data_IF_882058229950
#
_entry.id   IF_882058229950
#
_cell.length_a   1.000
_cell.length_b   1.000
_cell.length_c   1.000
_cell.angle_alpha   90.00
_cell.angle_beta   90.00
_cell.angle_gamma   90.00
#
_symmetry.space_group_name_H-M   'P 1'
#
loop_
_entity.id
_entity.type
_entity.pdbx_description
1 polymer ?
#
# COMPACT_ATOMS: atom_id res chain seq x y z
N UNK A 1 -16.13 9.27 -20.27
CA UNK A 1 -15.38 10.20 -21.00
C UNK A 1 -14.01 10.05 -20.56
N UNK A 2 -13.45 9.28 -21.32
CA UNK A 2 -11.73 8.70 -21.71
C UNK A 2 -11.01 10.16 -21.82
N UNK A 3 -11.77 11.05 -22.54
CA UNK A 3 -11.19 12.42 -22.79
C UNK A 3 -10.42 13.82 -22.15
N UNK A 4 -10.18 13.15 -21.21
CA UNK A 4 -9.48 14.57 -19.97
C UNK A 4 -8.34 13.49 -19.17
N UNK A 5 -8.01 12.00 -19.33
CA UNK A 5 -6.56 11.98 -18.79
C UNK A 5 -5.46 12.51 -19.50
N UNK A 6 -4.70 12.87 -18.08
CA UNK A 6 -3.35 13.61 -18.49
C UNK A 6 -2.27 13.27 -19.28
N UNK A 7 -1.95 13.00 -19.83
CA UNK A 7 -1.14 12.16 -20.96
C UNK A 7 0.16 11.42 -20.57
N UNK A 8 0.79 11.89 -19.14
CA UNK A 8 1.34 11.42 -17.90
C UNK A 8 0.92 9.91 -17.35
N UNK A 9 -0.53 10.13 -17.06
CA UNK A 9 -1.57 9.56 -16.80
C UNK A 9 -1.30 8.21 -17.53
N UNK A 10 -1.96 8.85 -18.99
CA UNK A 10 -2.03 7.57 -20.11
C UNK A 10 -0.55 6.48 -19.87
N UNK A 11 0.16 7.45 -20.41
CA UNK A 11 1.76 6.87 -20.68
C UNK A 11 2.00 5.67 -19.31
N UNK A 12 1.48 6.32 -17.93
CA UNK A 12 2.19 5.38 -17.07
C UNK A 12 0.95 4.09 -17.07
N UNK A 13 -0.42 3.91 -17.26
CA UNK A 13 -0.99 3.19 -17.54
C UNK A 13 -0.35 2.39 -18.65
N UNK A 14 -0.20 2.99 -19.41
CA UNK A 14 0.28 1.96 -20.93
C UNK A 14 1.57 1.28 -20.77
N UNK A 15 2.31 1.70 -19.29
CA UNK A 15 3.73 1.08 -19.19
C UNK A 15 3.30 -0.06 -18.23
N UNK A 16 2.17 -0.47 -16.94
CA UNK A 16 1.66 -0.84 -16.33
C UNK A 16 1.07 -1.98 -16.95
N UNK A 17 -0.06 -1.94 -18.16
CA UNK A 17 -0.36 -2.44 -19.04
C UNK A 17 0.36 -3.27 -19.61
N UNK A 18 1.50 -3.18 -20.70
CA UNK A 18 2.52 -3.77 -21.18
C UNK A 18 3.31 -4.87 -20.07
N UNK A 19 3.55 -4.58 -18.96
CA UNK A 19 4.17 -5.59 -17.72
C UNK A 19 2.72 -6.65 -17.35
N UNK A 20 1.89 -6.53 -17.20
CA UNK A 20 0.89 -7.07 -17.12
C UNK A 20 -0.21 -7.32 -17.70
N UNK A 21 0.23 -7.10 -18.71
CA UNK A 21 -1.42 -7.49 -20.02
C UNK A 21 -1.98 -9.03 -19.68
N UNK A 22 -0.90 -9.97 -19.36
CA UNK A 22 -1.19 -11.33 -19.06
C UNK A 22 -2.08 -11.83 -18.07
N UNK A 23 -1.28 -10.93 -16.89
CA UNK A 23 -2.25 -11.33 -15.80
C UNK A 23 -3.65 -10.75 -15.53
N UNK A 24 -4.00 -9.69 -16.19
CA UNK A 24 -4.88 -9.01 -16.50
C UNK A 24 -6.14 -9.83 -17.49
N UNK A 25 -5.80 -9.99 -18.29
CA UNK A 25 -6.38 -10.66 -19.36
C UNK A 25 -7.24 -12.01 -18.43
N UNK A 26 -5.71 -13.07 -18.06
CA UNK A 26 -6.22 -14.28 -17.28
C UNK A 26 -6.75 -14.83 -15.97
N UNK A 27 -6.98 -13.25 -15.22
CA UNK A 27 -7.22 -13.28 -13.64
C UNK A 27 -8.51 -13.53 -13.48
N UNK A 28 -8.98 -14.23 -12.48
CA UNK A 28 -10.33 -14.28 -11.92
C UNK A 28 -10.58 -13.50 -11.18
N UNK A 29 -9.43 -12.23 -10.56
CA UNK A 29 -9.71 -11.31 -9.33
C UNK A 29 -8.34 -10.88 -9.54
N UNK A 30 -8.11 -9.67 -8.89
CA UNK A 30 -7.33 -8.57 -8.78
C UNK A 30 -7.30 -7.96 -7.37
N UNK A 31 -5.37 -8.19 -7.01
CA UNK A 31 -5.19 -7.39 -5.69
C UNK A 31 -4.39 -6.38 -6.10
N UNK A 32 -4.56 -5.02 -6.53
CA UNK A 32 -4.22 -3.96 -6.66
C UNK A 32 -3.29 -3.42 -5.34
N UNK A 33 -1.91 -3.98 -5.31
CA UNK A 33 -0.84 -3.30 -4.13
C UNK A 33 -0.45 -1.64 -4.59
N UNK A 34 0.31 -0.93 -3.46
CA UNK A 34 1.42 -0.25 -4.14
C UNK A 34 2.39 -0.37 -4.68
N UNK A 35 3.26 -1.45 -4.24
CA UNK A 35 4.74 -1.73 -4.63
C UNK A 35 4.69 -2.89 -4.64
N UNK A 36 6.35 -3.14 -4.99
CA UNK A 36 6.80 -4.35 -4.82
C UNK A 36 6.70 -5.60 -4.09
N UNK A 37 6.90 -4.60 -2.75
CA UNK A 37 7.02 -5.27 -1.14
C UNK A 37 5.46 -6.53 -0.61
N UNK A 38 4.50 -5.41 -1.57
CA UNK A 38 3.44 -5.84 -1.05
C UNK A 38 2.89 -7.46 -1.99
N UNK A 39 3.42 -7.08 -3.32
CA UNK A 39 3.43 -7.78 -4.49
C UNK A 39 3.82 -9.40 -4.30
N UNK A 40 5.17 -8.94 -3.41
CA UNK A 40 5.99 -10.69 -2.66
C UNK A 40 5.25 -10.79 -2.10
N UNK A 41 4.48 -10.09 -0.67
CA UNK A 41 4.91 -10.83 0.54
C UNK A 41 3.86 -11.55 0.44
N UNK A 42 2.58 -10.73 -0.06
CA UNK A 42 1.12 -11.08 0.04
C UNK A 42 0.59 -12.69 -0.97
N UNK A 43 1.05 -12.96 -1.89
CA UNK A 43 1.19 -14.38 -2.44
C UNK A 43 1.70 -15.33 -1.32
N UNK A 44 2.95 -14.66 -0.04
CA UNK A 44 3.20 -15.34 0.70
C UNK A 44 2.59 -15.61 2.32
N UNK A 45 1.66 -15.14 2.86
CA UNK A 45 0.72 -14.42 3.43
C UNK A 45 -0.59 -15.26 3.46
N UNK A 46 -0.91 -15.42 1.58
CA UNK A 46 -2.02 -16.24 1.41
C UNK A 46 -2.05 -17.87 1.79
N UNK A 47 -0.73 -18.27 0.88
CA UNK A 47 -0.32 -19.72 1.18
C UNK A 47 0.11 -20.15 2.61
N UNK A 48 0.69 -18.84 3.45
CA UNK A 48 0.55 -19.59 4.90
C UNK A 48 -0.49 -19.63 6.08
N UNK A 49 -1.93 -18.86 5.39
CA UNK A 49 -2.88 -18.98 5.80
C UNK A 49 -4.24 -20.19 5.16
N UNK A 50 -3.37 -20.79 3.97
CA UNK A 50 -4.20 -21.75 3.62
C UNK A 50 -5.11 -21.80 2.80
N UNK A 51 -4.39 -19.97 1.65
CA UNK A 51 -5.53 -19.54 0.59
C UNK A 51 -4.33 -19.36 -0.24
N UNK A 52 -4.13 -20.39 -1.57
CA UNK A 52 -3.38 -20.03 -2.50
C UNK A 52 -3.92 -18.85 -3.38
N UNK A 53 -3.29 -17.81 -3.79
CA UNK A 53 -4.03 -16.71 -4.88
C UNK A 53 -3.51 -17.10 -6.07
N UNK A 54 -2.71 -18.21 -6.58
CA UNK A 54 -2.57 -18.49 -7.66
C UNK A 54 -3.83 -19.70 -8.33
N UNK A 55 -3.36 -20.78 -7.12
CA UNK A 55 -4.42 -21.76 -7.70
C UNK A 55 -6.39 -21.38 -7.62
N UNK A 56 -6.22 -19.79 -7.52
CA UNK A 56 -8.05 -19.32 -7.39
C UNK A 56 -8.01 -17.94 -8.75
N UNK A 57 -6.81 -18.18 -9.05
CA UNK A 57 -6.03 -17.53 -10.10
C UNK A 57 -6.65 -15.86 -9.96
N UNK A 58 -5.81 -15.47 -8.74
CA UNK A 58 -6.45 -14.42 -8.13
C UNK A 58 -4.55 -13.69 -8.71
N UNK A 59 -4.87 -12.42 -9.41
CA UNK A 59 -3.33 -12.06 -9.68
C UNK A 59 -3.04 -10.58 -8.49
N UNK A 60 -1.48 -10.55 -8.01
CA UNK A 60 -0.91 -9.39 -7.25
C UNK A 60 0.01 -8.38 -8.31
N UNK A 61 -0.88 -7.40 -8.14
CA UNK A 61 -0.40 -6.12 -9.36
C UNK A 61 -0.05 -4.86 -8.70
N UNK A 62 1.21 -4.62 -8.51
CA UNK A 62 1.60 -3.50 -8.28
C UNK A 62 1.49 -2.07 -8.79
N UNK A 63 0.78 -1.01 -8.63
CA UNK A 63 0.61 0.49 -9.41
C UNK A 63 1.63 1.23 -9.72
N UNK A 64 2.58 1.02 -9.05
CA UNK A 64 4.27 1.84 -9.27
C UNK A 64 3.75 2.94 -9.61
N UNK A 65 3.28 3.96 -9.05
CA UNK A 65 2.71 5.36 -9.11
C UNK A 65 2.14 5.51 -10.37
N UNK A 66 0.91 4.93 -10.64
CA UNK A 66 -0.42 4.85 -11.15
C UNK A 66 -1.08 4.79 -10.04
N UNK A 67 -2.29 6.09 -10.37
CA UNK A 67 -3.12 5.73 -8.87
C UNK A 67 -4.57 5.23 -9.22
N UNK A 68 -4.42 4.53 -8.16
CA UNK A 68 -5.62 3.39 -7.98
C UNK A 68 -7.28 3.74 -8.45
N UNK A 69 -7.37 5.42 -8.27
CA UNK A 69 -8.72 5.54 -8.96
C UNK A 69 -8.65 5.59 -10.34
N UNK A 70 -7.99 5.94 -11.25
CA UNK A 70 -7.58 5.99 -12.40
C UNK A 70 -7.63 4.25 -12.86
N UNK A 71 -7.35 3.01 -12.05
CA UNK A 71 -7.63 2.15 -12.67
C UNK A 71 -8.80 1.52 -12.18
N UNK A 72 -9.54 1.94 -11.07
CA UNK A 72 -10.60 1.44 -10.45
C UNK A 72 -12.02 1.72 -11.80
N UNK A 73 -11.69 2.78 -12.44
CA UNK A 73 -12.56 3.36 -14.06
C UNK A 73 -12.10 2.47 -14.74
N UNK A 74 -11.57 1.49 -14.55
CA UNK A 74 -11.72 0.31 -15.58
C UNK A 74 -12.80 -0.98 -14.91
N UNK A 75 -12.54 -1.14 -13.79
CA UNK A 75 -13.40 -1.97 -13.48
C UNK A 75 -14.81 -2.31 -12.75
N UNK A 76 -15.52 -2.35 -12.90
CA UNK A 76 -16.74 -2.34 -12.20
C UNK A 76 -18.31 -3.29 -13.08
N UNK A 77 -19.57 -2.85 -12.99
CA UNK A 77 -20.65 -3.59 -13.53
C UNK A 77 -21.33 -3.04 -14.80
N UNK A 78 -20.32 -1.33 -15.14
CA UNK A 78 -21.23 -1.11 -16.39
C UNK A 78 -20.58 -1.79 -17.37
N UNK A 79 -21.31 -1.18 -18.68
CA UNK A 79 -21.41 -1.91 -20.07
C UNK A 79 -19.78 -1.97 -20.62
N UNK A 80 -18.69 -0.68 -20.30
CA UNK A 80 -17.83 -0.84 -20.59
C UNK A 80 -16.50 -0.96 -19.68
N UNK A 81 -16.90 -1.80 -18.49
CA UNK A 81 -16.21 -2.28 -17.14
C UNK A 81 -15.65 -3.52 -17.75
N UNK A 82 -14.13 -3.55 -16.87
CA UNK A 82 -14.02 -5.21 -16.84
C UNK A 82 -14.83 -5.82 -14.85
N UNK A 83 -15.64 -6.80 -15.38
CA UNK A 83 -16.50 -7.30 -14.35
C UNK A 83 -15.91 -8.37 -13.50
N UNK A 84 -14.48 -8.20 -12.78
CA UNK A 84 -13.93 -9.42 -11.80
C UNK A 84 -14.10 -8.39 -10.38
N UNK A 85 -13.71 -9.38 -9.50
CA UNK A 85 -13.68 -9.04 -8.39
C UNK A 85 -12.12 -8.54 -8.22
N UNK A 86 -12.15 -6.98 -7.49
CA UNK A 86 -10.92 -6.33 -7.04
C UNK A 86 -10.64 -6.04 -5.85
N UNK A 87 -9.25 -5.92 -5.58
CA UNK A 87 -9.19 -5.53 -4.29
C UNK A 87 -8.01 -4.85 -3.95
N UNK A 88 -7.97 -3.52 -3.46
CA UNK A 88 -6.79 -2.82 -3.43
C UNK A 88 -6.35 -2.87 -2.02
N UNK A 89 -5.37 -2.87 -2.04
CA UNK A 89 -4.33 -3.52 -0.37
C UNK A 89 -3.35 -1.78 -0.51
N UNK A 90 -3.47 -0.64 0.09
CA UNK A 90 -3.06 0.28 0.20
C UNK A 90 -2.45 1.13 1.66
N UNK A 91 -1.65 1.53 1.81
CA UNK A 91 -1.21 2.23 3.14
C UNK A 91 -2.00 3.41 3.43
N UNK A 92 -2.24 3.34 4.88
CA UNK A 92 -3.38 4.64 5.01
C UNK A 92 -2.50 6.00 5.09
N UNK A 93 -1.10 6.10 5.49
CA UNK A 93 -0.34 7.15 5.27
C UNK A 93 -1.04 8.55 6.18
N UNK A 94 -0.97 8.27 7.24
CA UNK A 94 -1.86 9.11 8.37
C UNK A 94 -1.71 10.20 8.18
N UNK A 95 -2.69 11.28 8.65
CA UNK A 95 -2.53 12.67 8.95
C UNK A 95 -1.36 12.75 10.04
N UNK A 96 -0.29 13.46 9.81
CA UNK A 96 0.34 13.75 11.22
C UNK A 96 0.31 14.76 12.02
N UNK A 97 0.35 14.66 12.92
CA UNK A 97 0.03 15.80 14.49
C UNK A 97 2.21 16.52 13.81
N UNK A 98 1.31 17.93 13.46
CA UNK A 98 3.12 19.24 14.38
C UNK A 98 2.49 19.47 15.65
N UNK A 99 3.26 19.50 16.65
CA UNK A 99 3.74 20.10 17.77
C UNK A 99 4.30 21.01 17.54
N UNK A 100 3.03 22.32 17.86
CA UNK A 100 3.45 23.07 17.69
C UNK A 100 3.20 24.22 16.03
N UNK A 101 2.52 23.78 15.46
CA UNK A 101 2.58 24.22 13.88
C UNK A 101 4.35 23.61 13.01
N UNK A 102 5.03 23.13 13.68
CA UNK A 102 6.19 22.41 13.00
C UNK A 102 6.69 21.18 12.96
N UNK A 103 6.56 20.82 11.84
CA UNK A 103 7.39 19.35 11.85
C UNK A 103 8.18 18.91 12.96
N UNK A 104 7.70 17.63 13.72
CA UNK A 104 8.26 17.51 14.96
C UNK A 104 9.49 16.60 14.12
N UNK A 105 11.10 17.09 14.48
CA UNK A 105 12.29 16.33 13.88
C UNK A 105 13.16 15.90 15.45
N UNK A 106 13.42 15.19 15.46
CA UNK A 106 14.18 14.58 16.47
C UNK A 106 15.15 15.22 16.33
N UNK A 107 16.66 14.66 17.30
CA UNK A 107 17.75 15.60 17.50
C UNK A 107 18.64 15.75 16.27
N UNK A 108 18.06 14.61 15.20
CA UNK A 108 19.09 14.12 14.67
C UNK A 108 18.11 14.70 13.16
N UNK A 109 17.24 15.39 13.03
CA UNK A 109 16.56 16.04 12.37
C UNK A 109 15.80 15.43 11.77
N UNK A 110 15.50 13.87 11.62
CA UNK A 110 14.72 12.89 11.05
C UNK A 110 12.86 13.28 11.53
N UNK A 111 11.75 13.16 10.79
CA UNK A 111 10.30 13.26 10.99
C UNK A 111 9.89 12.01 11.73
N UNK A 112 9.72 12.69 13.17
CA UNK A 112 9.62 11.68 14.04
C UNK A 112 7.36 12.05 13.84
N UNK A 113 7.32 11.86 12.97
CA UNK A 113 5.59 11.69 12.56
C UNK A 113 4.74 11.22 13.24
N UNK A 114 4.17 11.69 14.15
CA UNK A 114 3.09 10.84 14.98
C UNK A 114 1.65 10.89 14.13
N UNK A 115 0.61 9.49 14.23
CA UNK A 115 -0.25 10.01 13.49
C UNK A 115 -1.17 10.81 14.24
N UNK A 116 -2.05 11.62 13.75
CA UNK A 116 -3.24 12.46 14.29
C UNK A 116 -3.78 11.55 14.48
N UNK A 117 -4.75 11.83 15.53
CA UNK A 117 -6.00 10.67 15.70
C UNK A 117 -7.15 11.97 16.02
N UNK A 118 -8.08 11.26 15.83
CA UNK A 118 -9.59 11.64 16.02
C UNK A 118 -9.97 11.76 17.50
N UNK A 119 -11.00 12.55 18.00
CA UNK A 119 -11.80 12.77 19.22
C UNK A 119 -12.02 11.02 19.48
N UNK A 120 -12.09 10.01 18.57
CA UNK A 120 -12.31 8.72 19.26
C UNK A 120 -10.86 8.16 19.51
N UNK A 121 -9.67 8.38 19.46
CA UNK A 121 -8.22 7.75 19.57
C UNK A 121 -8.43 7.21 17.83
N UNK A 122 -8.79 7.00 16.95
CA UNK A 122 -8.77 6.18 16.01
C UNK A 122 -7.56 7.35 14.69
N UNK A 123 -6.76 6.33 14.09
CA UNK A 123 -5.74 7.01 13.29
C UNK A 123 -6.37 7.68 12.36
N UNK A 124 -5.98 9.05 11.92
CA UNK A 124 -6.80 9.44 10.87
C UNK A 124 -6.01 9.15 9.74
N UNK A 125 -6.77 8.82 8.54
CA UNK A 125 -6.00 8.42 7.09
C UNK A 125 -5.83 9.46 6.23
N UNK A 126 -5.18 9.24 5.10
CA UNK A 126 -4.61 10.75 4.40
C UNK A 126 -6.38 11.09 3.68
N UNK A 127 -6.34 12.14 2.88
CA UNK A 127 -7.25 12.34 2.02
C UNK A 127 -7.69 11.82 0.92
N UNK A 128 -6.20 10.95 0.19
CA UNK A 128 -6.70 9.63 -0.70
C UNK A 128 -7.71 8.45 -0.17
N UNK A 129 -7.16 7.92 1.10
CA UNK A 129 -8.39 6.73 1.62
C UNK A 129 -9.94 7.47 1.49
N UNK A 130 -10.07 8.10 1.93
CA UNK A 130 -11.76 8.92 1.90
C UNK A 130 -11.77 9.21 0.20
N UNK A 131 -11.33 9.59 -0.59
CA UNK A 131 -11.77 9.25 -1.92
C UNK A 131 -11.77 7.85 -2.21
N UNK A 132 -10.77 7.39 -2.10
CA UNK A 132 -11.06 5.84 -2.65
C UNK A 132 -12.10 4.66 -1.90
N UNK A 133 -12.17 5.02 -0.74
CA UNK A 133 -13.57 5.02 0.73
C UNK A 133 -14.66 4.76 -1.20
N UNK A 134 -15.06 6.60 -1.24
CA UNK A 134 -15.98 6.79 -2.50
C UNK A 134 -16.22 6.45 -3.47
N UNK A 135 -15.17 6.21 -4.21
CA UNK A 135 -15.17 5.45 -5.18
C UNK A 135 -15.84 3.99 -5.54
N UNK A 136 -15.00 3.05 -4.52
CA UNK A 136 -15.54 1.87 -4.49
C UNK A 136 -16.87 1.66 -3.94
N UNK A 137 -17.40 2.56 -2.73
CA UNK A 137 -18.58 2.72 -2.18
C UNK A 137 -19.63 2.49 -3.83
N UNK A 138 -19.76 2.86 -4.69
CA UNK A 138 -19.74 2.81 -5.88
C UNK A 138 -19.92 1.29 -6.72
N UNK A 139 -19.13 0.66 -5.95
CA UNK A 139 -18.54 -0.53 -6.76
C UNK A 139 -19.12 -1.80 -6.26
N UNK A 140 -20.00 -2.39 -6.71
CA UNK A 140 -19.79 -4.12 -5.85
C UNK A 140 -19.32 -5.14 -5.99
N UNK A 141 -18.05 -4.93 -6.70
CA UNK A 141 -17.34 -6.14 -7.27
C UNK A 141 -15.54 -5.65 -6.84
N UNK A 142 -16.01 -4.33 -5.68
CA UNK A 142 -14.25 -3.57 -5.27
C UNK A 142 -14.43 -3.37 -3.99
N UNK A 143 -13.33 -3.98 -3.49
CA UNK A 143 -13.04 -3.51 -1.70
C UNK A 143 -11.69 -3.28 -1.31
N UNK A 144 -11.62 -2.29 -0.60
CA UNK A 144 -10.20 -1.05 0.01
C UNK A 144 -10.11 -2.09 1.29
N UNK A 145 -8.64 -2.60 1.37
CA UNK A 145 -8.01 -2.83 2.34
C UNK A 145 -6.84 -2.08 2.92
N UNK A 146 -6.72 -1.26 4.09
CA UNK A 146 -5.74 -0.22 4.52
C UNK A 146 -5.04 -0.88 5.61
N UNK A 147 -3.50 -0.51 5.52
CA UNK A 147 -3.20 -0.44 6.57
C UNK A 147 -3.26 0.20 7.72
N UNK A 148 -3.16 0.31 9.23
CA UNK A 148 -3.01 1.03 10.05
C UNK A 148 -2.43 2.56 9.85
N UNK A 149 -0.66 2.12 9.72
CA UNK A 149 -0.19 3.55 8.98
C UNK A 149 0.61 2.93 7.58
N UNK A 150 1.40 2.05 8.00
CA UNK A 150 1.77 1.43 6.96
C UNK A 150 1.78 -0.12 6.77
N UNK A 151 2.10 -0.98 5.84
CA UNK A 151 2.28 -2.85 6.08
C UNK A 151 3.83 -2.59 6.75
N UNK A 152 4.88 -2.13 7.09
CA UNK A 152 5.77 -2.28 7.81
C UNK A 152 5.81 -2.00 9.05
N UNK A 153 4.56 -1.27 9.17
CA UNK A 153 4.32 -0.62 10.69
C UNK A 153 3.66 -1.68 11.58
N UNK A 154 2.59 -1.93 10.70
CA UNK A 154 1.29 -3.54 11.10
C UNK A 154 2.37 -4.88 11.09
N UNK A 155 3.54 -4.84 10.22
CA UNK A 155 3.79 -6.06 10.59
C UNK A 155 4.97 -5.59 12.00
N UNK A 156 5.52 -4.94 11.77
CA UNK A 156 6.58 -4.23 13.23
C UNK A 156 5.79 -4.70 14.75
N UNK A 157 4.25 -3.94 14.33
CA UNK A 157 3.58 -3.61 15.73
C UNK A 157 2.66 -5.10 16.20
N UNK A 158 2.28 -6.03 15.06
CA UNK A 158 1.83 -7.19 15.12
C UNK A 158 2.76 -8.57 16.23
N UNK A 159 3.84 -8.18 16.22
CA UNK A 159 4.99 -9.40 17.05
C UNK A 159 6.31 -8.65 17.22
N UNK A 160 7.09 -8.41 18.59
CA UNK A 160 8.16 -8.09 19.15
C UNK A 160 9.06 -8.88 18.59
N UNK A 161 9.08 -10.23 18.05
CA UNK A 161 10.64 -10.76 17.26
C UNK A 161 10.45 -10.34 15.92
N UNK A 162 9.19 -10.17 15.21
CA UNK A 162 8.90 -9.74 13.55
C UNK A 162 9.80 -7.98 13.41
N UNK A 163 9.33 -7.37 14.75
CA UNK A 163 10.03 -5.83 15.03
C UNK A 163 11.36 -6.07 14.75
N UNK A 164 12.08 -6.72 15.85
CA UNK A 164 13.31 -7.48 16.03
C UNK A 164 13.72 -7.68 14.60
N UNK A 165 13.74 -8.31 14.05
CA UNK A 165 14.13 -8.95 13.04
C UNK A 165 14.01 -7.96 11.76
N UNK A 166 12.96 -7.28 11.61
CA UNK A 166 12.96 -5.99 10.42
C UNK A 166 13.75 -5.08 10.69
N UNK A 167 14.51 -4.77 12.02
CA UNK A 167 15.43 -4.04 12.77
C UNK A 167 16.88 -4.56 12.14
N UNK A 168 17.20 -5.67 12.45
CA UNK A 168 18.10 -6.51 11.88
C UNK A 168 18.12 -6.54 10.55
N UNK A 169 17.34 -6.59 9.71
CA UNK A 169 17.38 -6.68 8.23
C UNK A 169 17.81 -4.99 7.79
N UNK A 170 17.38 -4.76 8.33
CA UNK A 170 17.64 -3.00 7.86
C UNK A 170 18.74 -2.62 8.40
N UNK A 171 19.52 -2.79 9.60
CA UNK A 171 21.15 -2.69 9.56
C UNK A 171 21.57 -3.50 9.11
N UNK A 172 21.72 -4.75 8.36
CA UNK A 172 22.39 -5.35 7.47
C UNK A 172 22.37 -4.47 6.59
N UNK A 173 21.32 -4.09 5.88
CA UNK A 173 21.37 -3.12 4.27
C UNK A 173 21.67 -2.32 4.57
N UNK A 174 21.50 -1.36 5.56
CA UNK A 174 22.63 -0.24 5.61
C UNK A 174 24.04 -0.36 5.43
N UNK A 175 24.75 -1.25 6.93
CA UNK A 175 26.09 -1.69 6.94
C UNK A 175 26.57 -1.58 5.14
N UNK A 176 26.03 -2.49 4.69
CA UNK A 176 26.20 -2.68 3.14
C UNK A 176 26.81 -1.40 2.20
N UNK A 177 25.64 -0.46 2.38
CA UNK A 177 25.70 0.96 1.78
C UNK A 177 26.43 1.67 2.64
N UNK A 178 27.62 1.21 3.41
CA UNK A 178 28.69 2.46 4.32
C UNK A 178 27.65 3.48 5.08
N UNK A 179 26.53 3.61 5.35
CA UNK A 179 26.04 4.63 5.90
C UNK A 179 26.28 4.08 7.21
N UNK A 180 26.25 5.05 7.99
CA UNK A 180 26.12 5.35 9.43
C UNK A 180 25.45 4.42 10.36
N UNK A 181 25.81 3.59 11.18
CA UNK A 181 24.16 2.72 11.64
C UNK A 181 23.68 3.08 12.58
N UNK A 182 22.46 3.50 12.49
CA UNK A 182 21.34 3.28 13.54
C UNK A 182 21.78 1.83 14.26
N UNK A 183 22.53 2.01 15.56
CA UNK A 183 22.20 0.88 16.55
C UNK A 183 20.44 0.35 17.00
N UNK A 184 20.84 -1.04 16.43
CA UNK A 184 19.46 -1.80 16.53
C UNK A 184 18.73 -1.86 17.84
N UNK A 185 19.27 -1.26 19.01
CA UNK A 185 19.42 -1.29 20.09
C UNK A 185 17.95 -0.03 20.06
N UNK A 186 17.92 0.80 19.48
CA UNK A 186 17.74 1.93 19.42
C UNK A 186 16.55 1.93 18.89
N UNK A 187 16.03 1.42 18.00
CA UNK A 187 14.77 0.94 17.31
C UNK A 187 14.11 0.05 18.09
N UNK A 188 14.36 -0.35 18.57
CA UNK A 188 13.47 -1.91 19.67
C UNK A 188 12.66 -1.06 20.91
N UNK A 189 13.12 0.46 21.11
CA UNK A 189 13.05 0.98 22.41
C UNK A 189 11.87 2.37 22.44
N UNK A 190 11.20 2.46 21.10
CA UNK A 190 10.35 3.42 20.67
C UNK A 190 8.88 3.00 20.08
#
# INVERSE_FOLDING_TARGET
DVANIDSKKVAAIQRMLDVTKASLCFAKGIIFVEGICEQLLIPEFSKKIGENLEDKGISVIPVCGVDFETLLNFFGTGENQINIPVAIITDSDPKKVTSSGNDWKDTDGRENAIPARDTNGEIIPCDRIATLKTLISSKTNAQLFTSSVTLEYDLAFANKELASLMAKAWEAFYIRKGSAVLNSATMAVK
#
